data_IF_833933456335
#
_entry.id   IF_833933456335
#
_cell.length_a   1.000
_cell.length_b   1.000
_cell.length_c   1.000
_cell.angle_alpha   90.00
_cell.angle_beta   90.00
_cell.angle_gamma   90.00
#
_symmetry.space_group_name_H-M   'P 1'
#
loop_
_entity.id
_entity.type
_entity.pdbx_description
1 polymer ?
#
# COMPACT_ATOMS: atom_id res chain seq x y z
N UNK A 1 -25.56 1.19 -11.70
CA UNK A 1 -24.34 1.87 -11.63
C UNK A 1 -23.48 0.87 -11.44
N UNK A 2 -22.34 0.39 -12.35
CA UNK A 2 -21.55 -0.50 -11.71
C UNK A 2 -20.87 -0.28 -10.69
N UNK A 3 -20.48 -1.00 -9.98
CA UNK A 3 -19.28 -0.70 -8.57
C UNK A 3 -18.02 -0.33 -8.62
N UNK A 4 -17.40 -0.77 -9.79
CA UNK A 4 -16.01 -0.72 -10.43
C UNK A 4 -16.24 0.23 -11.12
N UNK A 5 -14.80 1.27 -11.09
CA UNK A 5 -14.78 2.26 -12.35
C UNK A 5 -14.24 1.06 -13.76
N UNK A 6 -14.81 0.15 -14.31
CA UNK A 6 -13.66 -0.86 -15.24
C UNK A 6 -15.22 -0.98 -15.88
N UNK A 7 -14.66 -1.38 -17.24
CA UNK A 7 -15.81 -1.89 -18.06
C UNK A 7 -16.25 -3.26 -17.52
N UNK A 8 -15.47 -3.68 -16.46
CA UNK A 8 -16.56 -5.02 -16.21
C UNK A 8 -16.17 -4.65 -14.55
N UNK A 9 -17.68 -5.03 -13.79
CA UNK A 9 -17.79 -5.28 -12.56
C UNK A 9 -17.66 -6.43 -11.80
N UNK A 10 -16.16 -6.66 -11.34
CA UNK A 10 -15.66 -7.52 -10.58
C UNK A 10 -16.11 -7.58 -9.49
N UNK A 11 -16.47 -8.88 -8.84
CA UNK A 11 -16.83 -9.33 -7.56
C UNK A 11 -15.32 -9.10 -6.61
N UNK A 12 -15.98 -8.03 -5.29
CA UNK A 12 -15.46 -7.60 -4.40
C UNK A 12 -13.96 -8.18 -3.62
N UNK A 13 -13.19 -8.01 -3.95
CA UNK A 13 -11.69 -8.54 -2.81
C UNK A 13 -10.99 -7.61 -2.35
N UNK A 14 -11.53 -7.43 -1.03
CA UNK A 14 -10.98 -6.66 0.69
C UNK A 14 -9.24 -7.18 0.10
N UNK A 15 -8.65 -6.17 0.36
CA UNK A 15 -7.13 -6.60 0.60
C UNK A 15 -6.16 -6.17 2.03
N UNK A 16 -6.50 -4.82 1.80
CA UNK A 16 -5.78 -3.60 3.27
C UNK A 16 -6.78 -3.58 3.46
N UNK A 17 -6.53 -3.33 4.98
CA UNK A 17 -7.32 -2.29 6.04
C UNK A 17 -6.24 -1.37 6.81
N UNK A 18 -6.89 -0.15 7.10
CA UNK A 18 -6.17 0.56 8.19
C UNK A 18 -7.25 2.02 9.10
N UNK A 19 -6.60 1.91 9.90
CA UNK A 19 -7.62 2.76 10.84
C UNK A 19 -7.09 4.18 10.84
N UNK A 20 -8.49 5.20 11.31
CA UNK A 20 -8.25 6.38 11.11
C UNK A 20 -8.26 6.66 12.90
N UNK A 21 -7.68 7.88 12.80
CA UNK A 21 -7.88 8.51 14.70
C UNK A 21 -8.98 8.26 15.29
N UNK A 22 -10.31 8.63 14.23
CA UNK A 22 -11.63 8.63 14.91
C UNK A 22 -12.31 6.91 15.29
N UNK A 23 -11.51 5.78 14.82
CA UNK A 23 -11.81 4.05 14.77
C UNK A 23 -12.33 3.82 13.47
N UNK A 24 -12.64 4.67 12.54
CA UNK A 24 -12.98 4.39 11.45
C UNK A 24 -11.98 3.35 10.81
N UNK A 25 -12.79 2.62 10.02
CA UNK A 25 -11.68 1.62 9.29
C UNK A 25 -11.99 1.94 7.68
N UNK A 26 -10.89 2.05 7.32
CA UNK A 26 -10.92 2.31 5.55
C UNK A 26 -9.73 0.66 4.73
N UNK A 27 -11.05 0.25 3.82
CA UNK A 27 -10.61 -1.12 3.29
C UNK A 27 -10.31 -0.86 2.14
N UNK A 28 -8.93 -1.47 1.51
CA UNK A 28 -8.91 -1.03 -0.14
C UNK A 28 -9.98 -2.49 -0.67
N UNK A 29 -10.39 -2.20 -1.88
CA UNK A 29 -10.41 -3.67 -2.51
C UNK A 29 -9.99 -3.68 -3.93
N UNK A 30 -8.78 -4.48 -4.45
CA UNK A 30 -8.17 -4.96 -4.99
C UNK A 30 -8.90 -4.89 -6.65
N UNK A 31 -10.11 -5.48 -6.47
CA UNK A 31 -11.32 -6.25 -7.92
C UNK A 31 -11.63 -4.56 -8.00
N UNK A 32 -12.67 -4.01 -6.83
CA UNK A 32 -13.39 -3.21 -7.36
C UNK A 32 -13.50 -2.01 -7.32
N UNK A 33 -11.78 -1.28 -7.46
CA UNK A 33 -10.60 -0.23 -7.40
C UNK A 33 -11.96 0.84 -6.44
N UNK A 34 -12.00 0.17 -5.28
CA UNK A 34 -12.81 1.19 -4.27
C UNK A 34 -11.68 1.30 -2.84
N UNK A 35 -12.26 2.43 -2.07
CA UNK A 35 -12.36 2.45 -0.90
C UNK A 35 -13.42 2.39 0.06
N UNK A 36 -12.97 1.02 0.88
CA UNK A 36 -14.44 0.88 2.06
C UNK A 36 -14.05 2.01 2.92
N UNK A 37 -15.56 2.17 3.22
CA UNK A 37 -15.66 3.31 4.69
C UNK A 37 -16.47 1.93 5.93
N UNK A 38 -15.42 1.14 7.14
CA UNK A 38 -16.41 0.72 7.89
C UNK A 38 -16.45 1.68 9.59
N UNK A 39 -17.69 1.87 9.90
CA UNK A 39 -17.93 2.94 10.84
C UNK A 39 -16.91 2.14 12.17
N UNK A 40 -16.41 3.42 12.88
CA UNK A 40 -15.86 2.50 14.66
C UNK A 40 -16.74 1.82 15.01
N UNK A 41 -16.23 0.94 15.57
CA UNK A 41 -17.11 -0.16 16.03
C UNK A 41 -17.37 -1.43 15.37
N UNK A 42 -17.63 -1.02 14.00
CA UNK A 42 -17.76 -1.93 13.02
C UNK A 42 -19.25 -1.54 12.44
N UNK A 43 -19.57 -2.72 11.54
CA UNK A 43 -21.34 -2.23 10.67
C UNK A 43 -21.15 -2.20 9.08
N UNK A 44 -22.11 -2.02 8.14
CA UNK A 44 -22.34 -2.42 7.35
C UNK A 44 -20.83 -1.18 6.23
N UNK A 45 -20.14 -1.58 5.60
CA UNK A 45 -19.01 -0.93 4.90
C UNK A 45 -19.93 -0.25 3.92
N UNK A 46 -19.58 1.02 3.72
CA UNK A 46 -20.24 1.91 2.62
C UNK A 46 -18.71 2.54 1.85
N UNK A 47 -19.05 2.15 0.26
CA UNK A 47 -18.44 3.29 -0.58
C UNK A 47 -17.67 4.77 -0.17
N UNK A 48 -16.33 4.73 -0.24
CA UNK A 48 -16.02 5.72 0.44
C UNK A 48 -15.15 6.20 -0.49
N UNK A 49 -14.76 6.16 -1.74
CA UNK A 49 -14.22 6.70 -2.40
C UNK A 49 -13.79 5.48 -4.24
N UNK A 50 -13.83 6.17 -4.72
CA UNK A 50 -14.02 5.70 -6.09
C UNK A 50 -13.34 6.49 -7.40
N UNK A 51 -12.35 6.21 -8.05
CA UNK A 51 -12.00 6.91 -9.25
C UNK A 51 -11.57 6.14 -10.36
N UNK A 52 -11.58 6.77 -11.45
CA UNK A 52 -11.26 6.06 -12.85
C UNK A 52 -9.68 5.48 -13.07
N UNK A 53 -8.91 6.72 -11.76
CA UNK A 53 -6.98 6.68 -12.07
C UNK A 53 -6.92 5.30 -11.31
N UNK A 54 -8.10 4.43 -10.76
CA UNK A 54 -7.96 3.71 -9.97
C UNK A 54 -7.95 2.55 -11.24
N UNK A 55 -8.05 2.72 -12.19
CA UNK A 55 -8.58 1.38 -13.56
C UNK A 55 -7.46 0.54 -12.91
N UNK A 56 -7.54 -1.18 -12.83
CA UNK A 56 -5.91 -1.81 -13.10
C UNK A 56 -6.82 -3.10 -12.89
N UNK A 57 -6.11 -3.99 -13.46
CA UNK A 57 -6.11 -5.19 -12.68
C UNK A 57 -5.39 -5.82 -11.39
N UNK A 58 -4.74 -5.10 -11.15
CA UNK A 58 -4.67 -5.47 -9.96
C UNK A 58 -4.69 -3.85 -8.50
N UNK A 59 -5.93 -3.00 -8.30
CA UNK A 59 -6.06 -1.96 -8.10
C UNK A 59 -5.67 -1.17 -6.75
N UNK A 60 -6.37 -0.53 -5.89
CA UNK A 60 -6.39 -0.31 -4.63
C UNK A 60 -5.64 -1.30 -4.12
N UNK A 61 -4.57 -1.61 -2.91
CA UNK A 61 -3.66 -2.36 -2.66
C UNK A 61 -3.47 -1.70 -0.76
N UNK A 62 -2.16 -1.38 -0.44
CA UNK A 62 -1.51 -1.85 0.59
C UNK A 62 -1.81 0.42 1.16
N UNK A 63 -2.21 0.29 1.94
CA UNK A 63 -2.98 1.95 2.99
C UNK A 63 -2.23 2.30 4.13
N UNK A 64 -1.77 3.80 4.21
CA UNK A 64 -1.77 3.90 5.56
C UNK A 64 -1.94 5.27 5.96
N UNK A 65 -2.62 5.83 7.23
CA UNK A 65 -2.39 7.19 7.32
C UNK A 65 -0.83 7.35 7.73
N UNK A 66 -0.72 9.12 7.24
CA UNK A 66 0.46 9.70 7.07
C UNK A 66 -0.21 10.83 8.89
N UNK A 67 0.94 11.45 9.36
CA UNK A 67 1.22 11.86 10.43
C UNK A 67 -0.09 13.43 10.47
N UNK A 68 -0.44 13.68 9.05
CA UNK A 68 -1.53 14.56 8.86
C UNK A 68 -3.18 14.94 8.85
N UNK A 69 -3.21 13.24 8.81
CA UNK A 69 -4.42 12.43 8.95
C UNK A 69 -5.11 12.69 7.22
N UNK A 70 -3.96 11.99 6.38
CA UNK A 70 -4.54 11.87 4.77
C UNK A 70 -3.89 10.64 4.66
N UNK A 71 -4.96 9.62 4.07
CA UNK A 71 -4.98 8.31 3.83
C UNK A 71 -3.86 8.40 2.19
N UNK A 72 -3.38 7.62 2.57
CA UNK A 72 -1.55 7.41 1.45
C UNK A 72 -1.80 5.66 0.98
N UNK A 73 -2.10 5.38 -0.21
CA UNK A 73 -2.49 4.17 -1.03
C UNK A 73 -1.49 4.13 -2.09
N UNK A 74 -1.74 2.53 -2.37
CA UNK A 74 -1.28 2.21 -3.55
C UNK A 74 -2.02 2.10 -4.89
N UNK A 75 -2.62 1.95 -5.94
CA UNK A 75 -2.59 1.48 -7.02
C UNK A 75 -1.87 0.58 -7.53
N UNK A 76 -1.65 -0.96 -7.72
CA UNK A 76 -0.60 -1.50 -7.48
C UNK A 76 -0.06 -1.84 -9.26
N UNK A 77 -1.17 -1.62 -10.53
CA UNK A 77 -0.86 -1.54 -11.83
C UNK A 77 -1.76 -0.70 -12.44
N UNK A 78 -1.57 0.26 -12.78
CA UNK A 78 -2.26 1.24 -13.58
C UNK A 78 -2.84 0.51 -14.50
N UNK A 79 -3.73 0.95 -15.58
CA UNK A 79 -4.39 0.98 -16.71
C UNK A 79 -4.59 2.08 -17.44
N UNK A 80 -4.44 3.36 -16.83
CA UNK A 80 -4.59 4.52 -17.08
C UNK A 80 -3.49 4.93 -18.33
N UNK A 81 -4.43 5.17 -19.63
CA UNK A 81 -3.54 5.48 -20.85
C UNK A 81 -2.30 6.76 -20.48
N UNK A 82 -1.52 6.74 -19.46
CA UNK A 82 -0.88 7.44 -19.21
C UNK A 82 0.60 7.02 -19.39
N UNK A 83 1.87 8.12 -20.40
CA UNK A 83 2.97 6.99 -20.75
C UNK A 83 4.04 6.77 -19.13
N UNK A 84 3.80 7.84 -18.35
CA UNK A 84 4.21 7.28 -17.26
C UNK A 84 3.66 6.41 -16.33
N UNK A 85 2.62 5.87 -16.44
CA UNK A 85 2.38 5.11 -15.29
C UNK A 85 1.60 4.15 -15.89
N UNK A 86 1.28 3.71 -17.01
CA UNK A 86 0.78 2.36 -17.71
C UNK A 86 1.57 1.13 -17.35
N UNK A 87 1.03 0.54 -16.96
CA UNK A 87 1.83 -0.97 -16.18
C UNK A 87 2.15 -0.87 -15.01
N UNK A 88 2.66 0.30 -14.34
CA UNK A 88 3.28 0.35 -13.57
C UNK A 88 2.67 0.91 -11.68
N UNK A 89 2.67 1.04 -10.94
CA UNK A 89 2.23 1.23 -9.80
C UNK A 89 2.13 2.82 -9.41
N UNK A 90 1.40 3.12 -8.93
CA UNK A 90 0.79 4.64 -8.65
C UNK A 90 0.54 5.09 -7.66
N UNK A 91 1.15 5.47 -6.37
CA UNK A 91 0.89 5.89 -4.81
C UNK A 91 0.54 7.02 -4.71
N UNK A 92 -0.83 7.57 -4.51
CA UNK A 92 -1.87 8.40 -4.34
C UNK A 92 -1.26 8.79 -3.03
N UNK A 93 -2.64 10.10 -2.50
CA UNK A 93 -2.87 10.48 -1.41
C UNK A 93 -4.64 11.08 -1.37
N UNK A 94 -5.12 11.09 -0.41
CA UNK A 94 -6.27 11.79 -0.11
C UNK A 94 -6.36 12.57 1.35
N UNK A 95 -6.61 13.92 1.03
CA UNK A 95 -7.27 14.23 2.81
C UNK A 95 -8.79 13.48 3.10
N UNK A 96 -8.68 13.67 4.26
CA UNK A 96 -10.10 12.89 4.90
C UNK A 96 -10.67 14.50 5.80
N UNK A 97 -11.59 14.89 4.85
CA UNK A 97 -12.11 16.31 5.25
C UNK A 97 -13.31 15.94 6.75
N UNK A 98 -13.17 17.55 7.33
CA UNK A 98 -13.78 17.10 8.63
C UNK A 98 -14.92 16.81 8.79
N UNK A 99 -15.97 16.85 7.56
CA UNK A 99 -16.45 15.91 7.52
C UNK A 99 -16.72 14.50 7.30
N UNK A 100 -16.00 14.00 6.98
CA UNK A 100 -15.26 12.60 6.60
C UNK A 100 -15.43 12.26 5.67
N UNK A 101 -15.77 13.07 4.54
CA UNK A 101 -15.58 13.14 2.77
C UNK A 101 -14.24 13.00 2.46
N UNK A 102 -13.97 12.37 1.56
CA UNK A 102 -12.62 12.17 0.46
C UNK A 102 -12.45 13.81 0.19
N UNK A 103 -10.96 13.86 -0.03
CA UNK A 103 -10.67 15.70 -0.44
C UNK A 103 -10.25 14.97 -1.89
N UNK A 104 -9.70 16.23 -2.46
CA UNK A 104 -8.64 16.24 -3.80
C UNK A 104 -7.48 15.02 -3.83
N UNK A 105 -7.77 14.02 -4.81
CA UNK A 105 -7.33 12.95 -4.90
C UNK A 105 -5.51 13.77 -5.74
N UNK A 106 -4.53 13.64 -5.06
CA UNK A 106 -3.22 13.77 -5.42
C UNK A 106 -2.33 12.29 -5.77
N UNK A 107 -1.79 12.46 -6.67
CA UNK A 107 -0.44 11.48 -7.61
C UNK A 107 0.43 11.76 -6.79
N UNK A 108 1.22 11.01 -5.36
CA UNK A 108 2.35 11.15 -4.79
C UNK A 108 3.27 10.84 -6.01
N UNK A 109 3.43 9.46 -6.44
CA UNK A 109 4.50 9.07 -7.30
C UNK A 109 4.68 7.89 -8.10
N UNK A 110 4.85 7.59 -8.93
CA UNK A 110 4.64 6.54 -9.77
C UNK A 110 6.03 5.53 -9.43
N UNK A 111 6.06 4.42 -9.10
CA UNK A 111 6.51 3.39 -8.78
C UNK A 111 6.31 1.79 -9.53
N UNK A 112 7.58 0.81 -9.27
CA UNK A 112 7.09 -0.44 -9.55
C UNK A 112 5.63 -0.91 -8.96
N UNK A 113 5.16 -2.08 -9.29
CA UNK A 113 3.97 -2.92 -8.94
C UNK A 113 3.96 -3.31 -7.57
N UNK A 114 3.58 -1.85 -6.50
CA UNK A 114 3.31 -1.98 -5.07
C UNK A 114 2.08 -2.58 -4.64
N UNK A 115 2.42 -3.71 -3.19
CA UNK A 115 1.65 -4.41 -2.74
C UNK A 115 1.29 -3.25 -1.32
N UNK A 116 1.23 -3.91 0.04
CA UNK A 116 1.25 -3.72 1.14
C UNK A 116 2.02 -1.88 1.28
N UNK A 117 1.79 -1.40 2.34
CA UNK A 117 3.28 -0.61 2.56
C UNK A 117 3.03 0.18 4.04
N UNK A 118 4.42 0.59 4.86
CA UNK A 118 4.46 1.22 5.61
C UNK A 118 5.16 2.65 5.99
N UNK A 119 4.75 3.66 6.80
CA UNK A 119 5.28 4.93 6.93
C UNK A 119 5.80 5.18 8.21
N UNK A 120 7.19 5.12 7.65
CA UNK A 120 7.82 5.55 8.79
C UNK A 120 8.00 7.27 9.52
N UNK A 121 8.71 7.61 10.45
CA UNK A 121 8.67 8.75 11.18
C UNK A 121 8.93 9.60 10.37
N UNK A 122 9.69 9.91 9.39
CA UNK A 122 9.97 10.57 8.58
C UNK A 122 8.97 11.07 7.27
N UNK A 123 8.05 10.35 7.46
CA UNK A 123 6.69 10.38 6.75
C UNK A 123 7.25 9.92 5.34
N UNK A 124 8.12 9.06 5.03
CA UNK A 124 8.65 8.13 3.63
C UNK A 124 7.78 6.77 3.77
N UNK A 125 7.54 6.54 2.49
CA UNK A 125 6.28 5.20 2.81
C UNK A 125 7.66 4.31 1.36
N UNK A 126 7.50 3.12 2.95
CA UNK A 126 8.54 1.93 2.78
C UNK A 126 7.15 1.28 1.64
N UNK A 127 7.43 0.47 0.67
CA UNK A 127 6.22 -0.18 -0.35
C UNK A 127 7.44 -1.46 -0.90
N UNK A 128 7.05 -2.29 -0.52
CA UNK A 128 7.39 -3.27 -1.33
C UNK A 128 6.60 -3.74 -2.59
N UNK A 129 7.48 -4.43 -3.06
CA UNK A 129 7.51 -4.46 -4.72
C UNK A 129 6.98 -6.34 -5.16
N UNK A 130 6.06 -6.11 -5.43
CA UNK A 130 5.30 -7.80 -6.04
C UNK A 130 5.13 -7.93 -7.36
N UNK A 131 6.56 -8.06 -8.01
CA UNK A 131 6.41 -8.19 -9.52
C UNK A 131 7.00 -9.56 -9.64
N UNK A 132 7.45 -10.43 -11.27
CA UNK A 132 8.47 -11.17 -11.57
C UNK A 132 9.60 -10.92 -11.61
N UNK A 133 9.35 -9.53 -11.61
CA UNK A 133 11.22 -8.96 -11.94
C UNK A 133 12.03 -8.32 -11.17
N UNK A 134 11.05 -6.98 -10.29
CA UNK A 134 11.78 -6.55 -9.59
C UNK A 134 11.24 -7.02 -7.81
N UNK A 135 11.88 -7.44 -7.01
CA UNK A 135 12.11 -7.71 -5.54
C UNK A 135 12.49 -6.92 -4.54
N UNK A 136 11.85 -5.88 -4.20
CA UNK A 136 12.19 -5.21 -3.11
C UNK A 136 11.36 -4.10 -2.53
N UNK A 137 12.09 -3.47 -1.82
CA UNK A 137 11.07 -2.31 -0.97
C UNK A 137 11.29 -0.92 -1.91
N UNK A 138 11.06 -0.42 -2.36
CA UNK A 138 10.74 0.82 -2.86
C UNK A 138 10.51 2.18 -1.66
N UNK A 139 11.21 2.98 -1.58
CA UNK A 139 11.24 4.21 -0.62
C UNK A 139 10.69 5.46 -1.17
N UNK A 140 9.56 5.90 -0.85
CA UNK A 140 9.35 7.05 -1.84
C UNK A 140 8.92 8.15 -0.44
N UNK A 141 9.10 9.12 -1.15
CA UNK A 141 9.40 10.59 -0.40
C UNK A 141 8.77 11.23 -0.94
N UNK A 142 7.24 11.57 0.13
CA UNK A 142 5.81 11.76 -0.33
C UNK A 142 5.72 13.52 -0.52
N UNK A 143 6.64 13.96 0.09
CA UNK A 143 7.33 15.38 -0.05
C UNK A 143 8.41 15.70 -1.15
N UNK A 144 8.78 14.93 -2.12
CA UNK A 144 9.24 15.13 -3.02
C UNK A 144 8.99 14.83 -3.98
N UNK A 145 7.41 14.07 -3.98
CA UNK A 145 6.69 13.22 -4.57
C UNK A 145 7.72 12.14 -6.12
N UNK A 146 8.26 11.31 -5.34
CA UNK A 146 9.71 10.41 -6.20
C UNK A 146 10.53 9.57 -5.27
N UNK A 147 10.33 7.73 -6.03
CA UNK A 147 11.14 7.18 -5.09
C UNK A 147 12.47 7.68 -4.69
N UNK A 148 13.07 7.64 -3.75
CA UNK A 148 14.49 8.40 -3.27
C UNK A 148 15.42 6.42 -2.31
N UNK A 149 14.58 5.72 -2.51
CA UNK A 149 16.12 4.90 -2.47
C UNK A 149 14.99 3.34 -2.68
N UNK A 150 16.10 2.18 -2.90
CA UNK A 150 15.17 0.78 -3.18
C UNK A 150 16.60 0.10 -2.16
N UNK A 151 15.26 -0.68 -1.62
CA UNK A 151 15.89 -1.82 -0.80
C UNK A 151 15.95 -3.15 -0.63
N UNK A 152 16.88 -4.14 -0.48
CA UNK A 152 17.85 -3.54 0.29
C UNK A 152 18.73 -3.60 -0.79
N UNK A 153 20.24 -2.95 -0.67
CA UNK A 153 20.72 -2.45 -1.56
C UNK A 153 21.45 -3.82 -2.78
N UNK A 154 21.59 -3.54 -3.82
CA UNK A 154 21.85 -4.56 -4.96
C UNK A 154 22.87 -5.77 -4.27
N UNK A 155 23.72 -5.15 -3.26
CA UNK A 155 25.09 -6.10 -2.45
C UNK A 155 24.23 -6.98 -1.91
N UNK A 156 23.13 -6.10 -0.97
CA UNK A 156 22.95 -7.04 0.34
C UNK A 156 21.88 -7.99 -0.24
N UNK A 157 21.04 -7.70 -1.25
CA UNK A 157 19.92 -8.43 -2.05
C UNK A 157 20.89 -9.87 -2.60
N UNK A 158 21.71 -9.70 -3.08
CA UNK A 158 22.55 -10.75 -3.43
C UNK A 158 23.18 -11.89 -2.64
N UNK A 159 24.18 -10.99 -1.56
CA UNK A 159 24.51 -11.76 -0.03
C UNK A 159 23.46 -12.31 0.46
N UNK A 160 22.27 -12.20 0.48
CA UNK A 160 21.00 -12.66 1.71
C UNK A 160 21.11 -14.03 1.26
N UNK A 161 20.53 -15.08 2.86
CA UNK A 161 20.50 -15.89 2.46
C UNK A 161 19.05 -16.78 1.82
N UNK A 162 18.63 -15.93 2.20
CA UNK A 162 16.67 -15.59 1.90
C UNK A 162 16.62 -14.37 1.09
N UNK A 163 16.27 -14.63 -0.15
CA UNK A 163 16.24 -13.56 -0.96
C UNK A 163 14.41 -12.99 -1.51
N UNK A 164 14.55 -11.83 -1.60
CA UNK A 164 12.67 -11.20 -1.59
C UNK A 164 12.83 -12.03 -2.73
N UNK A 165 10.61 -12.52 -2.51
CA UNK A 165 10.50 -12.83 -3.80
C UNK A 165 9.37 -12.92 -3.70
N UNK A 166 8.50 -11.87 -4.40
CA UNK A 166 7.21 -11.17 -4.13
C UNK A 166 6.98 -10.80 -2.82
N UNK A 167 7.78 -9.91 -2.30
CA UNK A 167 7.35 -9.08 -1.28
C UNK A 167 6.10 -8.72 -0.82
N UNK A 168 5.43 -8.87 -0.19
CA UNK A 168 4.03 -8.23 -0.18
C UNK A 168 3.53 -7.54 1.14
N UNK A 169 3.77 -7.43 1.90
CA UNK A 169 3.84 -6.34 3.08
C UNK A 169 5.14 -5.83 4.02
N UNK A 170 4.86 -4.58 4.38
CA UNK A 170 6.21 -4.19 5.51
C UNK A 170 5.33 -3.66 6.61
N UNK A 171 5.89 -3.74 8.02
CA UNK A 171 5.47 -3.40 9.11
C UNK A 171 6.76 -2.97 9.84
N UNK A 172 7.19 -1.77 10.86
CA UNK A 172 7.94 -1.44 11.62
C UNK A 172 7.91 -2.01 12.83
N UNK A 173 9.30 -2.66 13.25
CA UNK A 173 9.44 -3.40 14.78
C UNK A 173 11.21 -2.71 15.20
N UNK A 174 10.79 -1.91 15.99
CA UNK A 174 12.06 -0.62 16.36
C UNK A 174 12.43 0.10 15.03
N UNK A 175 13.57 0.00 14.90
CA UNK A 175 14.23 0.40 13.70
C UNK A 175 13.94 -0.31 12.41
N UNK A 176 13.38 -1.42 12.18
CA UNK A 176 13.43 -2.28 11.06
C UNK A 176 12.24 -2.78 10.67
N UNK A 177 11.95 -2.66 9.06
CA UNK A 177 11.12 -3.70 8.73
C UNK A 177 10.99 -4.98 8.90
N UNK A 178 9.73 -5.65 9.34
CA UNK A 178 9.44 -6.81 9.04
C UNK A 178 9.04 -6.98 7.76
N UNK A 179 8.80 -8.19 7.00
CA UNK A 179 8.73 -7.69 5.88
C UNK A 179 7.99 -9.53 5.16
N UNK A 180 7.03 -9.24 5.10
CA UNK A 180 6.19 -11.16 4.32
C UNK A 180 6.34 -11.03 2.97
N UNK A 181 7.36 -11.91 2.62
CA UNK A 181 7.76 -12.23 1.34
C UNK A 181 6.58 -13.54 0.73
N UNK A 182 5.90 -13.07 -0.11
CA UNK A 182 4.91 -14.15 -0.70
C UNK A 182 5.23 -15.50 -1.34
N UNK A 183 6.93 -15.64 -1.97
CA UNK A 183 7.40 -16.19 -2.59
C UNK A 183 6.42 -17.05 -4.03
N UNK A 184 5.54 -16.09 -4.18
CA UNK A 184 4.22 -16.15 -5.22
C UNK A 184 4.86 -17.38 -6.68
N UNK A 185 6.34 -17.11 -7.26
CA UNK A 185 6.88 -17.46 -8.27
C UNK A 185 8.04 -18.53 -7.66
N UNK A 186 8.10 -18.84 -6.66
CA UNK A 186 9.34 -19.39 -6.18
C UNK A 186 9.29 -20.66 -6.38
N UNK A 187 10.67 -21.57 -6.67
CA UNK A 187 10.21 -22.77 -7.00
C UNK A 187 10.99 -23.40 -5.52
N UNK A 188 11.68 -22.58 -4.25
CA UNK A 188 12.02 -22.91 -3.29
C UNK A 188 11.31 -22.58 -2.14
N UNK A 189 10.47 -23.25 -1.40
CA UNK A 189 9.66 -22.73 -0.78
C UNK A 189 10.62 -22.32 0.65
N UNK A 190 11.59 -22.62 1.28
CA UNK A 190 12.13 -21.43 1.72
C UNK A 190 12.07 -20.03 1.79
N UNK A 191 12.05 -19.46 0.51
CA UNK A 191 11.32 -18.51 0.22
C UNK A 191 10.26 -18.09 0.67
N UNK A 192 9.37 -18.72 1.03
CA UNK A 192 7.84 -18.21 1.86
C UNK A 192 8.45 -17.57 3.37
N UNK A 193 8.61 -16.25 3.73
CA UNK A 193 9.29 -16.09 4.86
C UNK A 193 8.82 -15.38 5.64
N UNK A 194 9.54 -14.65 6.74
CA UNK A 194 9.76 -13.15 7.59
C UNK A 194 10.61 -12.47 7.05
N UNK A 195 11.19 -11.68 6.92
CA UNK A 195 12.22 -10.64 6.52
C UNK A 195 12.41 -9.66 7.26
N UNK A 196 13.86 -9.74 7.81
CA UNK A 196 14.05 -8.71 9.00
C UNK A 196 15.00 -7.58 7.78
N UNK A 197 14.70 -6.52 7.69
CA UNK A 197 15.46 -4.84 7.41
C UNK A 197 15.92 -3.83 7.95
N UNK A 198 16.97 -3.71 8.93
CA UNK A 198 17.22 -2.65 9.44
C UNK A 198 16.60 -1.11 8.30
N UNK A 199 16.61 -0.48 8.87
CA UNK A 199 15.70 0.98 7.74
C UNK A 199 16.32 2.41 8.90
N UNK A 200 16.95 1.92 10.16
CA UNK A 200 17.30 3.39 10.66
C UNK A 200 16.42 4.28 11.13
N UNK A 201 14.97 4.04 11.04
CA UNK A 201 13.94 4.86 11.57
C UNK A 201 13.05 3.85 12.17
N UNK A 202 11.42 4.68 12.61
CA UNK A 202 10.91 3.79 13.53
C UNK A 202 9.74 4.24 12.58
N UNK A 203 8.36 3.42 12.67
CA UNK A 203 7.01 3.47 11.89
C UNK A 203 6.57 4.67 12.76
N UNK A 204 5.67 5.23 12.36
CA UNK A 204 4.79 6.04 12.12
C UNK A 204 3.67 5.22 13.36
N UNK A 205 3.37 5.75 14.58
CA UNK A 205 2.22 5.10 15.27
C UNK A 205 0.71 5.08 14.43
N UNK A 206 -0.10 3.91 14.95
CA UNK A 206 -0.86 2.81 13.73
C UNK A 206 -1.95 3.10 14.44
N UNK A 207 -3.31 3.98 14.00
CA UNK A 207 -4.29 3.99 14.89
C UNK A 207 -5.33 3.12 15.42
N UNK A 208 -4.94 1.76 15.65
CA UNK A 208 -5.88 0.53 16.03
C UNK A 208 -6.49 0.95 16.68
N UNK A 209 -7.94 0.59 17.08
CA UNK A 209 -8.33 0.36 17.85
C UNK A 209 -8.06 -0.64 19.26
N UNK A 210 -8.14 0.55 20.02
CA UNK A 210 -7.60 -0.21 21.50
C UNK A 210 -9.17 -1.24 22.08
N UNK A 211 -9.09 -2.51 22.31
CA UNK A 211 -9.93 -3.20 22.62
C UNK A 211 -10.55 -2.20 23.85
N UNK A 212 -12.42 -2.88 23.83
CA UNK A 212 -12.82 -2.22 24.85
C UNK A 212 -12.17 -3.60 26.42
N UNK A 213 -11.79 -2.40 27.30
CA UNK A 213 -11.43 -2.95 28.67
C UNK A 213 -12.44 -3.69 29.22
#
# INVERSE_FOLDING_TARGET
MPCEPSPIDRPAWPNWATFAPDGTMYVSDLNQAIIWKVPAGGGAAQIWYQNQDFASVYSVNGMQFDAAGRLNFVVTASLVPRVESFGRGVVHRLPVMADGRPGVLETVAVVAQGDGMAIGTSGRIYLPISNPFINSIQVVDPNNGAMVAELPTLVDRVIRSIPYSTPASVAFRGTSLIVSNHGLLALDPRQWAILELGVGETGLALHYPTGIA
#
